data_IF_397196156268
#
_entry.id   IF_397196156268
#
_cell.length_a   1.000
_cell.length_b   1.000
_cell.length_c   1.000
_cell.angle_alpha   90.00
_cell.angle_beta   90.00
_cell.angle_gamma   90.00
#
_symmetry.space_group_name_H-M   'P 1'
#
loop_
_entity.id
_entity.type
_entity.pdbx_description
1 polymer ?
#
# COMPACT_ATOMS: atom_id res chain seq x y z
N UNK A 1 -20.60 -3.08 74.37
CA UNK A 1 -19.84 -4.03 73.44
C UNK A 1 -20.84 -3.73 72.39
N UNK A 2 -20.16 -3.11 71.67
CA UNK A 2 -18.92 -2.74 70.39
C UNK A 2 -18.92 -3.52 69.25
N UNK A 3 -19.45 -3.26 68.46
CA UNK A 3 -19.41 -3.69 66.78
C UNK A 3 -18.65 -4.21 65.98
N UNK A 4 -17.76 -5.59 65.85
CA UNK A 4 -16.76 -5.89 64.72
C UNK A 4 -17.57 -5.59 63.71
N UNK A 5 -17.13 -4.32 62.71
CA UNK A 5 -17.58 -4.38 61.20
C UNK A 5 -16.91 -4.87 60.70
N UNK A 6 -17.29 -5.69 59.76
CA UNK A 6 -16.67 -6.94 58.67
C UNK A 6 -15.96 -6.00 57.79
N UNK A 7 -14.45 -5.72 57.32
CA UNK A 7 -14.26 -5.38 56.34
C UNK A 7 -14.14 -5.75 55.04
N UNK A 8 -14.78 -5.97 53.71
CA UNK A 8 -14.87 -6.18 52.49
C UNK A 8 -13.53 -5.72 51.57
N UNK A 9 -12.64 -6.77 51.66
CA UNK A 9 -11.40 -6.04 50.57
C UNK A 9 -12.06 -6.23 49.20
N UNK A 10 -12.63 -4.88 48.76
CA UNK A 10 -11.96 -4.78 47.77
C UNK A 10 -11.57 -5.77 45.62
N UNK A 11 -12.96 -5.63 45.15
CA UNK A 11 -12.31 -5.31 43.55
C UNK A 11 -12.34 -4.40 43.12
N UNK A 12 -11.39 -3.62 42.70
CA UNK A 12 -10.89 -2.68 41.85
C UNK A 12 -11.21 -3.08 40.22
N UNK A 13 -12.51 -2.49 39.55
CA UNK A 13 -12.82 -2.81 38.32
C UNK A 13 -11.77 -1.91 37.82
N UNK A 14 -10.68 -2.65 36.86
CA UNK A 14 -9.70 -1.67 36.13
C UNK A 14 -10.99 -1.85 34.67
N UNK A 15 -11.09 -0.54 34.74
CA UNK A 15 -11.30 -0.35 33.42
C UNK A 15 -10.86 -0.38 32.31
N UNK A 16 -9.87 -1.66 31.52
CA UNK A 16 -9.38 -1.90 30.33
C UNK A 16 -9.99 -0.88 29.46
N UNK A 17 -9.68 0.04 29.74
CA UNK A 17 -9.50 1.18 28.28
C UNK A 17 -8.22 0.54 27.48
N UNK A 18 -8.28 -0.12 26.79
CA UNK A 18 -7.94 -0.56 25.77
C UNK A 18 -8.55 0.31 24.49
N UNK A 19 -7.42 1.18 24.14
CA UNK A 19 -7.40 2.34 23.64
C UNK A 19 -6.82 1.30 22.03
N UNK A 20 -8.01 0.96 21.61
CA UNK A 20 -7.76 0.32 20.26
C UNK A 20 -7.41 1.39 19.33
N UNK A 21 -6.25 1.89 18.71
CA UNK A 21 -5.66 2.53 18.17
C UNK A 21 -6.87 2.56 16.86
N UNK A 22 -7.01 3.22 16.36
CA UNK A 22 -8.18 2.64 15.03
C UNK A 22 -6.74 2.36 13.74
N UNK A 23 -7.83 1.05 13.85
CA UNK A 23 -6.58 0.26 12.51
C UNK A 23 -6.43 1.16 11.46
N UNK A 24 -5.56 1.46 11.34
CA UNK A 24 -5.45 2.49 10.15
C UNK A 24 -5.30 1.63 8.77
N UNK A 25 -6.16 1.44 8.33
CA UNK A 25 -6.64 1.19 6.68
C UNK A 25 -5.24 1.21 5.73
N UNK A 26 -4.37 0.04 5.42
CA UNK A 26 -3.29 0.05 5.17
C UNK A 26 -3.78 0.38 3.39
N UNK A 27 -5.24 0.22 2.76
CA UNK A 27 -5.16 0.27 1.55
C UNK A 27 -6.68 0.88 1.72
N UNK A 28 -6.49 2.20 0.94
CA UNK A 28 -7.30 3.22 0.67
C UNK A 28 -7.82 3.90 -0.30
N UNK A 29 -9.44 4.08 -0.84
CA UNK A 29 -9.96 4.29 -2.19
C UNK A 29 -10.11 5.72 -1.95
N UNK A 30 -9.38 7.01 -3.06
CA UNK A 30 -9.66 8.13 -2.54
C UNK A 30 -10.33 8.56 -4.17
N UNK A 31 -11.50 9.02 -4.31
CA UNK A 31 -12.53 10.14 -5.63
C UNK A 31 -11.50 11.57 -5.51
N UNK A 32 -11.41 12.04 -6.24
CA UNK A 32 -10.78 13.28 -5.91
C UNK A 32 -11.62 14.27 -7.78
N UNK A 33 -12.30 14.93 -7.52
CA UNK A 33 -13.03 15.98 -8.67
C UNK A 33 -12.18 16.76 -8.87
N UNK A 34 -11.66 17.45 -9.52
CA UNK A 34 -11.05 18.56 -10.15
C UNK A 34 -12.24 19.53 -10.18
N UNK A 35 -12.10 20.93 -9.81
CA UNK A 35 -12.89 21.83 -9.68
C UNK A 35 -12.37 22.50 -11.69
N UNK A 36 -11.84 21.57 -12.27
CA UNK A 36 -11.17 22.01 -13.35
C UNK A 36 -11.45 20.96 -14.68
N UNK A 37 -12.53 19.79 -14.33
CA UNK A 37 -12.83 18.66 -14.80
C UNK A 37 -12.37 17.51 -14.87
N UNK A 38 -10.92 17.46 -13.99
CA UNK A 38 -10.50 15.83 -14.17
C UNK A 38 -10.97 15.09 -13.00
N UNK A 39 -12.08 14.37 -13.34
CA UNK A 39 -12.51 13.23 -12.24
C UNK A 39 -10.90 11.86 -12.04
N UNK A 40 -10.59 12.14 -10.94
CA UNK A 40 -9.57 10.98 -10.62
C UNK A 40 -9.57 10.54 -9.52
N UNK A 41 -9.61 9.00 -9.76
CA UNK A 41 -9.49 8.08 -9.19
C UNK A 41 -8.17 7.66 -8.12
N UNK A 42 -8.27 7.09 -6.60
CA UNK A 42 -6.82 6.90 -6.21
C UNK A 42 -6.98 5.31 -5.79
N UNK A 43 -6.47 4.29 -5.26
CA UNK A 43 -6.15 2.95 -4.47
C UNK A 43 -4.51 3.36 -3.99
N UNK A 44 -4.59 3.57 -3.03
CA UNK A 44 -3.34 3.72 -2.14
C UNK A 44 -3.26 2.57 -1.18
N UNK A 45 -2.22 1.79 -1.74
CA UNK A 45 -1.85 0.75 0.04
C UNK A 45 -0.53 1.12 0.58
N UNK A 46 -0.25 1.21 1.84
CA UNK A 46 0.66 1.79 2.59
C UNK A 46 1.20 0.56 3.65
N UNK A 47 2.41 0.04 3.54
CA UNK A 47 2.75 -0.86 4.22
C UNK A 47 3.13 -0.21 5.51
N UNK A 48 2.67 -1.34 6.84
CA UNK A 48 3.10 -1.25 8.02
C UNK A 48 4.30 -0.82 8.01
N UNK A 49 4.77 -0.41 9.17
CA UNK A 49 6.28 0.34 9.34
C UNK A 49 6.84 -0.72 9.86
N UNK A 50 8.03 -1.13 9.21
CA UNK A 50 8.92 -2.12 9.54
C UNK A 50 9.94 -1.45 10.27
N UNK A 51 10.39 -1.86 11.58
CA UNK A 51 11.40 -1.78 12.89
C UNK A 51 12.41 -1.11 12.30
N UNK A 52 13.25 -1.40 11.25
CA UNK A 52 14.53 -1.05 10.08
C UNK A 52 14.06 -0.52 8.94
N UNK A 53 12.95 -0.47 8.00
CA UNK A 53 12.49 0.09 6.88
C UNK A 53 11.37 1.27 7.18
N UNK A 54 11.97 2.42 6.55
CA UNK A 54 10.68 3.53 6.29
C UNK A 54 9.53 2.64 5.31
N UNK A 55 8.38 3.47 5.55
CA UNK A 55 6.90 2.64 4.54
C UNK A 55 6.69 2.67 3.57
N UNK A 56 6.62 1.80 2.80
CA UNK A 56 6.67 1.45 1.11
C UNK A 56 4.96 1.89 0.69
N UNK A 57 4.57 2.59 -0.16
CA UNK A 57 3.58 2.83 -0.55
C UNK A 57 3.13 2.90 -1.90
N UNK A 58 2.02 2.48 -2.18
CA UNK A 58 2.05 2.65 -3.44
C UNK A 58 0.80 2.93 -4.06
N UNK A 59 0.69 3.80 -5.43
CA UNK A 59 -0.75 4.47 -5.84
C UNK A 59 -1.28 4.03 -6.73
N UNK A 60 -2.31 3.16 -7.23
CA UNK A 60 -2.85 3.22 -8.33
C UNK A 60 -4.05 4.35 -8.68
N UNK A 61 -3.47 5.21 -9.83
CA UNK A 61 -4.20 6.27 -10.52
C UNK A 61 -4.62 5.99 -11.44
N UNK A 62 -6.45 6.25 -11.54
CA UNK A 62 -6.93 6.41 -12.66
C UNK A 62 -7.58 7.86 -13.09
N UNK A 63 -7.60 8.50 -14.34
CA UNK A 63 -8.31 9.33 -14.62
C UNK A 63 -9.52 9.31 -15.40
N UNK A 64 -10.54 9.15 -14.94
CA UNK A 64 -11.97 8.79 -15.87
C UNK A 64 -11.60 9.54 -17.49
N UNK A 65 -11.86 10.72 -17.58
CA UNK A 65 -11.94 11.33 -18.66
C UNK A 65 -10.59 11.27 -19.39
N UNK A 66 -9.79 11.15 -18.67
CA UNK A 66 -8.39 11.23 -20.01
C UNK A 66 -7.64 9.53 -20.45
N UNK A 67 -8.99 8.54 -19.53
CA UNK A 67 -8.56 7.12 -19.80
C UNK A 67 -7.47 6.87 -19.47
N UNK A 68 -6.82 7.64 -18.33
CA UNK A 68 -4.89 7.31 -18.12
C UNK A 68 -5.39 5.89 -16.87
N UNK A 69 -4.65 5.10 -17.32
CA UNK A 69 -4.76 4.05 -16.01
C UNK A 69 -3.02 4.15 -15.87
N UNK A 70 -2.41 4.16 -13.92
CA UNK A 70 -1.21 4.36 -13.65
C UNK A 70 -1.20 3.83 -12.15
N UNK A 71 0.28 3.45 -12.06
CA UNK A 71 0.48 3.33 -10.68
C UNK A 71 1.86 4.24 -10.53
N UNK A 72 2.05 4.42 -9.08
CA UNK A 72 3.12 4.59 -8.39
C UNK A 72 3.87 4.05 -7.25
N UNK A 73 4.91 3.35 -7.50
CA UNK A 73 5.06 3.35 -5.75
C UNK A 73 6.46 3.97 -5.28
N UNK A 74 6.08 4.72 -3.74
CA UNK A 74 6.85 5.46 -2.92
C UNK A 74 7.77 4.31 -2.17
N UNK A 75 8.99 4.21 -2.04
CA UNK A 75 9.43 3.74 -1.07
C UNK A 75 10.35 4.56 -0.20
N UNK A 76 9.96 4.86 1.22
CA UNK A 76 10.52 6.15 2.03
C UNK A 76 11.72 5.83 2.91
N UNK A 77 12.23 4.35 2.30
CA UNK A 77 13.66 4.65 2.82
C UNK A 77 15.04 5.63 1.65
N UNK A 78 15.47 6.23 2.52
CA UNK A 78 16.54 7.18 1.86
C UNK A 78 17.58 6.33 1.03
N UNK A 79 17.55 6.48 -0.50
CA UNK A 79 18.10 6.02 -1.36
C UNK A 79 19.35 6.60 -1.58
N UNK A 80 20.36 6.29 -1.49
CA UNK A 80 21.56 6.80 -1.87
C UNK A 80 22.01 7.04 -3.24
N UNK A 81 22.14 8.58 -3.78
CA UNK A 81 22.58 9.25 -5.46
C UNK A 81 23.47 7.97 -5.91
N UNK A 82 24.31 7.58 -5.29
CA UNK A 82 24.98 6.01 -6.10
C UNK A 82 23.85 4.82 -6.61
N UNK A 83 23.26 4.55 -5.49
CA UNK A 83 22.39 3.55 -5.61
C UNK A 83 21.15 3.92 -6.82
N UNK A 84 20.69 5.18 -6.66
CA UNK A 84 19.68 5.66 -7.76
C UNK A 84 20.60 5.69 -8.85
N UNK A 85 21.54 6.08 -9.07
CA UNK A 85 22.13 5.92 -10.16
C UNK A 85 22.43 4.10 -10.54
N UNK A 86 22.35 3.37 -10.02
CA UNK A 86 22.37 1.69 -10.39
C UNK A 86 20.72 1.76 -10.95
N UNK A 87 19.90 1.81 -10.34
CA UNK A 87 18.57 1.73 -10.41
C UNK A 87 18.15 1.89 -11.80
N UNK A 88 18.79 3.14 -11.89
CA UNK A 88 18.25 3.66 -13.14
C UNK A 88 19.05 3.17 -14.74
N UNK A 89 20.23 2.33 -14.41
CA UNK A 89 20.86 1.71 -15.00
C UNK A 89 20.76 0.43 -15.15
N UNK A 90 20.13 -0.58 -14.08
CA UNK A 90 19.81 -1.64 -14.06
C UNK A 90 18.45 -2.33 -14.63
N UNK A 91 17.86 -1.82 -15.31
CA UNK A 91 16.55 -2.08 -15.96
C UNK A 91 15.40 -2.31 -14.85
N UNK A 92 14.98 -1.36 -13.87
CA UNK A 92 14.53 -1.59 -12.56
C UNK A 92 12.66 -2.68 -13.26
N UNK A 93 12.21 -3.22 -12.35
CA UNK A 93 11.20 -4.25 -12.68
C UNK A 93 10.46 -3.90 -11.01
N UNK A 94 9.20 -3.85 -11.32
CA UNK A 94 8.41 -3.95 -9.85
C UNK A 94 7.83 -5.30 -10.19
N UNK A 95 7.70 -6.24 -9.11
CA UNK A 95 8.28 -7.64 -8.55
C UNK A 95 6.40 -7.36 -7.65
N UNK A 96 5.60 -7.57 -8.17
CA UNK A 96 4.06 -7.87 -7.38
C UNK A 96 3.72 -9.29 -6.86
N UNK A 97 3.38 -9.39 -5.95
CA UNK A 97 2.67 -10.90 -5.35
C UNK A 97 1.54 -10.98 -4.99
N UNK A 98 0.44 -11.70 -5.22
CA UNK A 98 -1.03 -11.60 -4.54
C UNK A 98 -0.82 -13.14 -3.84
N UNK A 99 -1.03 -12.85 -2.33
CA UNK A 99 -0.99 -14.60 -1.68
C UNK A 99 0.28 -15.71 -2.36
N UNK A 100 -0.07 -16.53 -3.07
CA UNK A 100 1.09 -17.45 -3.52
C UNK A 100 1.13 -17.49 -4.93
N UNK A 101 0.06 -16.85 -5.18
CA UNK A 101 0.09 -16.90 -7.07
C UNK A 101 1.01 -16.47 -7.49
N UNK A 102 1.24 -16.44 -8.94
CA UNK A 102 2.56 -15.74 -9.54
C UNK A 102 3.23 -14.31 -9.83
N UNK A 103 4.29 -14.27 -9.52
CA UNK A 103 4.86 -12.77 -9.27
C UNK A 103 4.76 -11.87 -10.70
N UNK A 104 3.49 -11.00 -11.07
CA UNK A 104 3.76 -10.23 -11.80
C UNK A 104 4.76 -9.09 -12.00
N UNK A 105 5.52 -9.56 -12.44
CA UNK A 105 6.81 -8.35 -13.27
C UNK A 105 6.17 -7.11 -13.95
N UNK A 106 6.22 -6.24 -13.76
CA UNK A 106 6.18 -4.57 -14.41
C UNK A 106 7.37 -3.90 -14.80
N UNK A 107 7.73 -3.36 -15.71
CA UNK A 107 8.48 -2.74 -16.08
C UNK A 107 8.22 -1.48 -15.29
N UNK A 108 9.22 -0.60 -15.07
CA UNK A 108 9.27 0.84 -14.24
C UNK A 108 10.31 1.92 -14.48
N UNK A 109 9.55 2.74 -14.72
CA UNK A 109 10.81 4.28 -15.03
C UNK A 109 10.36 5.08 -13.75
N UNK A 110 12.17 5.43 -13.64
CA UNK A 110 12.03 6.35 -11.95
C UNK A 110 11.71 7.35 -12.17
N UNK A 111 11.11 8.00 -11.68
CA UNK A 111 10.18 9.26 -11.66
C UNK A 111 11.37 10.99 -11.60
N UNK A 112 11.53 11.61 -12.77
CA UNK A 112 12.79 12.25 -12.10
C UNK A 112 12.61 13.26 -11.61
N UNK A 113 11.14 13.96 -11.15
CA UNK A 113 11.15 14.72 -10.21
C UNK A 113 10.56 14.38 -8.97
N UNK A 114 11.28 13.25 -8.44
CA UNK A 114 11.21 12.79 -7.14
C UNK A 114 12.05 11.48 -6.91
N UNK A 115 13.01 11.50 -6.39
CA UNK A 115 14.08 10.38 -5.92
C UNK A 115 13.46 8.62 -5.48
N UNK A 116 12.33 9.05 -4.93
CA UNK A 116 12.18 7.58 -4.47
C UNK A 116 10.60 7.61 -5.28
N UNK A 117 10.30 7.88 -6.29
CA UNK A 117 8.96 7.26 -6.71
C UNK A 117 9.20 6.23 -8.06
N UNK A 118 8.40 5.57 -8.09
CA UNK A 118 8.70 4.54 -9.45
C UNK A 118 7.85 5.00 -10.42
N UNK A 119 7.49 5.35 -11.42
CA UNK A 119 6.20 5.69 -12.32
C UNK A 119 5.84 3.80 -13.27
N UNK A 120 5.01 3.20 -13.39
CA UNK A 120 4.36 2.52 -13.92
C UNK A 120 3.66 2.61 -15.42
N UNK A 121 4.53 1.94 -16.17
CA UNK A 121 4.06 2.47 -18.47
C UNK A 121 3.59 1.30 -18.81
N UNK A 122 2.76 0.27 -18.22
CA UNK A 122 2.37 -1.06 -19.27
C UNK A 122 1.11 -0.69 -17.96
N UNK A 123 -0.31 -0.66 -19.14
CA UNK A 123 -2.02 -1.01 -18.76
C UNK A 123 -2.56 -2.05 -18.46
N UNK A 124 -1.78 -3.50 -19.27
CA UNK A 124 -2.09 -4.69 -19.21
C UNK A 124 -1.63 -5.32 -17.89
N UNK A 125 -0.52 -4.77 -17.28
CA UNK A 125 -0.08 -6.13 -15.98
C UNK A 125 -1.17 -5.02 -15.06
N UNK A 126 -1.27 -3.80 -15.17
CA UNK A 126 -2.28 -3.17 -13.98
C UNK A 126 -3.36 -3.47 -13.68
N UNK A 127 -4.20 -3.92 -14.65
CA UNK A 127 -5.08 -4.59 -14.69
C UNK A 127 -5.13 -6.34 -14.11
N UNK A 128 -3.86 -6.87 -14.68
CA UNK A 128 -3.68 -8.42 -13.91
C UNK A 128 -3.54 -7.96 -12.20
N UNK A 129 -2.96 -7.03 -12.20
CA UNK A 129 -2.59 -6.51 -10.57
C UNK A 129 -4.19 -5.97 -9.88
N UNK A 130 -4.48 -5.73 -10.00
CA UNK A 130 -5.95 -5.36 -9.60
C UNK A 130 -7.35 -6.35 -9.52
N UNK A 131 -7.21 -7.01 -10.86
CA UNK A 131 -7.91 -8.79 -10.32
C UNK A 131 -7.43 -9.40 -9.35
N UNK A 132 -5.97 -9.64 -9.43
CA UNK A 132 -5.14 -10.41 -8.36
C UNK A 132 -5.89 -9.75 -6.98
N UNK A 133 -5.62 -8.50 -6.72
CA UNK A 133 -5.59 -7.84 -5.53
C UNK A 133 -7.69 -8.33 -4.97
N UNK A 134 -8.49 -8.34 -6.21
CA UNK A 134 -9.94 -8.31 -5.68
C UNK A 134 -10.04 -9.64 -5.08
N UNK A 135 -9.07 -10.51 -5.41
CA UNK A 135 -9.07 -12.37 -5.13
C UNK A 135 -8.38 -12.32 -3.80
N UNK A 136 -7.75 -11.82 -3.64
CA UNK A 136 -6.78 -11.87 -2.17
C UNK A 136 -6.99 -11.96 -1.28
N UNK A 137 -6.47 -12.90 -0.49
CA UNK A 137 -6.67 -14.05 0.70
C UNK A 137 -5.58 -13.28 1.84
N UNK A 138 -4.59 -13.66 1.42
CA UNK A 138 -3.54 -13.65 2.87
C UNK A 138 -2.60 -12.41 2.35
N UNK A 139 -1.97 -12.33 1.63
CA UNK A 139 -0.89 -11.57 1.61
C UNK A 139 -0.44 -10.64 0.29
N UNK A 140 0.05 -9.43 0.81
CA UNK A 140 0.29 -8.66 -0.56
C UNK A 140 1.93 -8.24 -0.56
N UNK A 141 2.99 -8.40 -1.35
CA UNK A 141 4.43 -8.47 -1.18
C UNK A 141 4.67 -7.89 -2.53
N UNK A 142 5.10 -6.68 -2.50
CA UNK A 142 5.89 -6.10 -3.31
C UNK A 142 7.73 -5.96 -3.28
N UNK A 143 8.13 -5.61 -4.44
CA UNK A 143 9.66 -5.27 -4.30
C UNK A 143 10.21 -4.83 -5.78
N UNK A 144 11.13 -4.16 -5.16
CA UNK A 144 11.79 -3.71 -7.09
C UNK A 144 12.80 -5.05 -7.15
N UNK A 145 12.93 -4.85 -8.85
CA UNK A 145 14.26 -5.78 -9.24
C UNK A 145 15.08 -5.06 -10.04
N UNK A 146 15.90 -5.15 -9.33
CA UNK A 146 17.13 -4.73 -10.40
C UNK A 146 18.74 -5.42 -10.44
N UNK A 147 19.04 -5.91 -11.68
CA UNK A 147 19.46 -6.91 -12.60
C UNK A 147 19.41 -8.05 -11.70
N UNK A 148 18.16 -8.23 -11.56
CA UNK A 148 17.61 -9.90 -11.01
C UNK A 148 18.00 -9.88 -9.59
N UNK A 149 18.67 -9.22 -8.90
CA UNK A 149 18.35 -8.99 -7.34
C UNK A 149 17.55 -8.18 -6.88
N UNK A 150 16.26 -8.64 -5.99
CA UNK A 150 15.26 -8.15 -5.20
C UNK A 150 15.59 -7.13 -4.32
N UNK A 151 14.77 -6.00 -4.08
CA UNK A 151 15.29 -5.21 -3.31
C UNK A 151 14.06 -4.43 -3.03
N UNK A 152 13.84 -3.81 -1.69
CA UNK A 152 13.11 -2.79 -1.11
C UNK A 152 11.67 -3.64 -0.94
N UNK A 153 11.63 -5.08 -0.60
CA UNK A 153 10.76 -5.81 -0.56
C UNK A 153 10.06 -5.26 0.36
N UNK A 154 8.27 -5.10 0.53
CA UNK A 154 7.57 -4.78 1.77
C UNK A 154 6.41 -5.73 1.24
N UNK A 155 5.56 -6.16 2.53
CA UNK A 155 4.06 -6.66 2.83
C UNK A 155 3.28 -5.85 3.36
N UNK A 156 2.30 -6.41 2.69
CA UNK A 156 0.53 -5.33 3.35
C UNK A 156 -0.49 -6.07 3.42
N UNK A 157 -1.18 -5.78 5.09
CA UNK A 157 -1.82 -6.50 5.18
C UNK A 157 -3.25 -6.04 4.26
N UNK A 158 -4.14 -6.72 4.67
CA UNK A 158 -5.27 -6.96 3.86
C UNK A 158 -6.60 -5.81 4.49
N UNK A 159 -6.16 -4.90 5.10
CA UNK A 159 -6.98 -4.29 6.15
C UNK A 159 -7.77 -2.95 5.22
N UNK A 160 -8.60 -2.85 4.66
CA UNK A 160 -9.38 -1.98 4.19
C UNK A 160 -10.01 -2.44 2.35
N UNK A 161 -8.91 -3.56 2.28
CA UNK A 161 -8.30 -3.95 0.58
C UNK A 161 -9.68 -4.04 0.19
N UNK A 162 -10.54 -4.93 0.54
CA UNK A 162 -11.54 -5.30 -0.45
C UNK A 162 -12.52 -4.51 -0.66
N UNK A 163 -13.07 -3.22 0.03
CA UNK A 163 -13.64 -2.25 0.28
C UNK A 163 -12.97 -1.51 -0.81
N UNK A 164 -11.74 -1.04 -0.65
CA UNK A 164 -11.12 0.12 -1.44
C UNK A 164 -10.83 -0.32 -2.78
N UNK A 165 -10.33 -1.87 -3.41
CA UNK A 165 -10.27 -2.22 -4.55
C UNK A 165 -11.31 -2.21 -5.42
N UNK A 166 -12.69 -2.65 -4.78
CA UNK A 166 -14.21 -3.02 -5.11
C UNK A 166 -14.43 -1.56 -5.55
N UNK A 167 -14.49 -0.49 -4.60
CA UNK A 167 -14.82 0.76 -5.34
C UNK A 167 -13.99 1.44 -6.43
N UNK A 168 -12.23 1.10 -6.73
CA UNK A 168 -11.85 1.21 -7.25
C UNK A 168 -12.13 0.19 -9.03
N UNK A 169 -12.07 -0.58 -8.75
CA UNK A 169 -12.43 -1.27 -9.68
C UNK A 169 -13.70 -0.75 -10.83
N UNK A 170 -14.89 -0.37 -9.83
CA UNK A 170 -16.17 -0.32 -10.54
C UNK A 170 -15.76 1.72 -11.36
N UNK A 171 -14.77 1.98 -10.72
CA UNK A 171 -15.04 3.14 -11.26
C UNK A 171 -13.76 3.26 -12.64
N UNK A 172 -12.65 2.19 -12.41
CA UNK A 172 -11.77 2.48 -13.58
C UNK A 172 -11.17 1.03 -14.45
N UNK A 173 -12.07 0.04 -14.09
CA UNK A 173 -12.11 -1.24 -14.88
C UNK A 173 -13.32 -2.08 -15.26
N UNK A 174 -13.55 -1.03 -16.29
CA UNK A 174 -14.79 -1.30 -16.98
C UNK A 174 -14.56 -1.68 -18.60
#
# INVERSE_FOLDING_TARGET
MRFQKSIITIFIAAAVSGISAPAFAEWNFIPSKSSFGDTTFQLIGVSSPSQTAGRTGFLFQCKKDKKTFGMYALFTQQISESEYSKILLGEPQLLFRVDQHEVIKMKVYPDRSNEVRFMLAENDDLYKVIAALQSAKNQIAVAVSINDSVRYESNFDRIGLDNSVTKFGAECIK
#
